data_IF_887069052195
#
_entry.id   IF_887069052195
#
_cell.length_a   1.000
_cell.length_b   1.000
_cell.length_c   1.000
_cell.angle_alpha   90.00
_cell.angle_beta   90.00
_cell.angle_gamma   90.00
#
_symmetry.space_group_name_H-M   'P 1'
#
loop_
_entity.id
_entity.type
_entity.pdbx_description
1 polymer ?
#
# COMPACT_ATOMS: atom_id res chain seq x y z
N UNK A 1 44.17 5.39 -1.55
CA UNK A 1 45.47 4.73 -1.62
C UNK A 1 44.91 3.07 -2.08
N UNK A 2 45.31 2.82 -2.90
CA UNK A 2 44.57 1.55 -2.99
C UNK A 2 46.06 0.60 -2.91
N UNK A 3 45.70 -0.19 -2.01
CA UNK A 3 47.31 -1.25 -1.59
C UNK A 3 46.93 -2.77 -2.48
N UNK A 4 47.89 -2.81 -3.45
CA UNK A 4 47.96 -3.88 -4.48
C UNK A 4 47.31 -5.27 -3.39
N UNK A 5 46.90 -6.53 -4.21
CA UNK A 5 46.61 -8.27 -3.42
C UNK A 5 47.52 -8.60 -3.88
N UNK A 6 48.54 -9.54 -2.41
CA UNK A 6 49.23 -10.20 -2.91
C UNK A 6 49.03 -12.14 -2.98
N UNK A 7 49.43 -12.15 -3.86
CA UNK A 7 48.79 -13.89 -4.26
C UNK A 7 49.85 -14.34 -3.71
N UNK A 8 49.44 -15.57 -3.10
CA UNK A 8 50.62 -16.21 -2.61
C UNK A 8 49.77 -17.72 -2.92
N UNK A 9 50.95 -18.50 -4.13
CA UNK A 9 50.88 -19.34 -4.45
C UNK A 9 51.35 -20.45 -3.54
N UNK A 10 50.03 -21.53 -3.37
CA UNK A 10 50.81 -22.49 -2.68
C UNK A 10 50.44 -23.84 -3.59
N UNK A 11 51.43 -24.57 -3.34
CA UNK A 11 51.78 -25.38 -4.13
C UNK A 11 50.27 -26.87 -3.93
N UNK A 12 50.40 -27.79 -5.01
CA UNK A 12 49.69 -28.86 -5.24
C UNK A 12 50.05 -30.25 -4.32
N UNK A 13 49.51 -30.88 -3.25
CA UNK A 13 49.55 -32.21 -2.74
C UNK A 13 48.31 -32.34 -2.51
N UNK A 14 47.71 -33.52 -3.13
CA UNK A 14 46.83 -34.34 -3.62
C UNK A 14 46.14 -34.63 -2.20
N UNK A 15 44.80 -35.15 -1.68
CA UNK A 15 44.12 -35.88 -1.96
C UNK A 15 42.39 -35.61 -1.73
N UNK A 16 41.51 -36.49 -2.33
CA UNK A 16 40.34 -35.52 -2.79
C UNK A 16 39.10 -35.41 -1.34
N UNK A 17 37.65 -35.35 -2.12
CA UNK A 17 36.91 -35.02 -1.84
C UNK A 17 36.96 -33.63 -0.86
N UNK A 18 36.79 -32.69 -1.16
CA UNK A 18 35.81 -31.68 -0.83
C UNK A 18 34.98 -30.85 -1.66
N UNK A 19 34.10 -30.87 -2.10
CA UNK A 19 32.72 -30.15 -2.87
C UNK A 19 33.10 -28.93 -2.59
N UNK A 20 33.36 -27.97 -3.61
CA UNK A 20 33.10 -26.44 -3.81
C UNK A 20 31.80 -26.37 -3.03
N UNK A 21 32.07 -25.78 -2.01
CA UNK A 21 31.76 -24.51 -0.78
C UNK A 21 32.81 -23.25 -1.54
N UNK A 22 31.96 -22.51 -2.64
CA UNK A 22 32.13 -21.35 -2.64
C UNK A 22 31.91 -20.13 -1.38
N UNK A 23 31.93 -20.75 -0.47
CA UNK A 23 31.68 -19.50 0.23
C UNK A 23 32.63 -18.20 0.04
N UNK A 24 31.79 -17.62 -0.40
CA UNK A 24 32.55 -15.89 -0.06
C UNK A 24 31.81 -15.19 0.56
N UNK A 25 33.02 -14.82 1.41
CA UNK A 25 32.89 -14.21 2.63
C UNK A 25 32.70 -12.90 2.19
N UNK A 26 32.05 -12.22 2.65
CA UNK A 26 31.34 -10.75 2.38
C UNK A 26 31.86 -9.67 3.59
N UNK A 27 32.92 -9.44 3.55
CA UNK A 27 33.63 -8.80 4.78
C UNK A 27 32.90 -7.21 4.61
N UNK A 28 31.35 -6.87 5.17
CA UNK A 28 30.68 -5.68 4.95
C UNK A 28 31.68 -5.15 6.07
N UNK A 29 31.47 -3.54 6.20
CA UNK A 29 32.32 -2.53 6.84
C UNK A 29 30.97 -2.76 8.37
N UNK A 30 31.70 -2.72 9.29
CA UNK A 30 31.16 -2.31 10.69
C UNK A 30 29.82 -1.32 10.89
N UNK A 31 29.00 -1.55 11.47
CA UNK A 31 28.93 -2.54 12.67
C UNK A 31 27.74 -3.55 12.26
N UNK A 32 28.28 -4.46 12.39
CA UNK A 32 27.59 -6.16 12.46
C UNK A 32 26.64 -6.22 13.06
N UNK A 33 25.29 -5.35 12.75
CA UNK A 33 23.94 -5.13 13.86
C UNK A 33 23.36 -6.28 12.86
N UNK A 34 23.58 -7.97 12.88
CA UNK A 34 22.81 -8.55 11.95
C UNK A 34 21.10 -8.61 13.09
N UNK A 35 20.64 -8.00 12.58
CA UNK A 35 18.48 -8.39 13.21
C UNK A 35 18.71 -9.86 12.50
N UNK A 36 18.37 -10.64 13.06
CA UNK A 36 17.97 -11.91 12.32
C UNK A 36 16.63 -12.21 11.46
N UNK A 37 16.05 -11.09 10.89
CA UNK A 37 15.02 -10.41 9.99
C UNK A 37 15.45 -10.26 8.65
N UNK A 38 15.42 -11.00 7.80
CA UNK A 38 15.96 -10.55 6.99
C UNK A 38 14.44 -9.49 5.61
N UNK A 39 15.21 -8.74 5.45
CA UNK A 39 14.15 -8.36 4.14
C UNK A 39 12.89 -8.68 3.60
N UNK A 40 13.18 -9.81 3.10
CA UNK A 40 12.33 -11.16 2.76
C UNK A 40 11.50 -11.32 3.29
N UNK A 41 11.83 -11.56 5.02
CA UNK A 41 11.09 -12.07 6.25
C UNK A 41 9.96 -10.61 6.38
N UNK A 42 10.17 -9.29 6.31
CA UNK A 42 9.57 -8.16 6.83
C UNK A 42 8.84 -8.11 6.07
N UNK A 43 9.15 -8.01 4.72
CA UNK A 43 7.85 -7.39 3.92
C UNK A 43 6.54 -8.94 3.82
N UNK A 44 7.25 -10.39 3.97
CA UNK A 44 6.09 -11.38 3.99
C UNK A 44 4.92 -10.85 5.27
N UNK A 45 5.90 -10.52 6.23
CA UNK A 45 5.03 -10.11 7.18
C UNK A 45 4.08 -8.73 7.53
N UNK A 46 4.68 -8.36 6.59
CA UNK A 46 3.98 -6.78 6.32
C UNK A 46 2.68 -6.87 5.53
N UNK A 47 2.41 -8.26 4.36
CA UNK A 47 1.52 -8.40 4.00
C UNK A 47 0.78 -9.51 4.42
N UNK A 48 1.10 -10.42 5.47
CA UNK A 48 0.50 -11.20 6.30
C UNK A 48 -0.73 -9.95 7.05
N UNK A 49 0.00 -9.04 7.51
CA UNK A 49 -0.44 -7.77 8.37
C UNK A 49 -1.75 -6.90 7.30
N UNK A 50 -1.83 -7.35 6.31
CA UNK A 50 -2.62 -6.34 5.23
C UNK A 50 -3.87 -7.42 4.89
N UNK A 51 -3.45 -8.54 4.85
CA UNK A 51 -4.47 -9.63 4.37
C UNK A 51 -5.82 -9.56 5.21
N UNK A 52 -6.49 -9.65 6.37
CA UNK A 52 -7.37 -9.16 7.84
C UNK A 52 -7.95 -7.72 6.73
N UNK A 53 -7.29 -6.38 6.43
CA UNK A 53 -7.76 -5.71 5.68
C UNK A 53 -8.48 -5.92 4.70
N UNK A 54 -7.79 -6.63 3.76
CA UNK A 54 -7.97 -6.81 2.31
C UNK A 54 -9.56 -7.76 2.66
N UNK A 55 -9.45 -8.50 3.12
CA UNK A 55 -10.54 -9.53 3.50
C UNK A 55 -12.04 -8.97 3.87
N UNK A 56 -11.11 -7.52 5.03
CA UNK A 56 -12.31 -6.89 5.50
C UNK A 56 -12.99 -6.23 4.15
N UNK A 57 -12.34 -5.10 3.23
CA UNK A 57 -12.84 -4.58 2.60
C UNK A 57 -13.33 -5.13 1.27
N UNK A 58 -13.35 -6.55 1.31
CA UNK A 58 -13.91 -7.60 0.33
C UNK A 58 -15.32 -8.14 1.03
N UNK A 59 -15.48 -8.03 2.15
CA UNK A 59 -16.58 -8.11 3.07
C UNK A 59 -17.50 -7.09 3.20
N UNK A 60 -17.14 -5.82 3.07
CA UNK A 60 -17.75 -4.21 2.92
C UNK A 60 -18.35 -4.01 1.61
N UNK A 61 -17.47 -4.57 0.95
CA UNK A 61 -17.66 -3.85 -0.82
C UNK A 61 -18.23 -4.55 -1.55
N UNK A 62 -17.98 -5.91 -1.29
CA UNK A 62 -18.13 -7.15 -1.99
C UNK A 62 -17.19 -7.34 -3.61
N UNK A 63 -17.64 -7.81 -4.45
CA UNK A 63 -17.58 -8.16 -5.94
C UNK A 63 -16.00 -7.21 -6.46
N UNK A 64 -17.02 -5.56 -6.23
CA UNK A 64 -15.97 -4.22 -6.47
C UNK A 64 -14.52 -4.48 -6.09
N UNK A 65 -14.77 -5.00 -4.93
CA UNK A 65 -13.20 -4.23 -4.06
C UNK A 65 -12.74 -5.47 -4.60
N UNK A 66 -12.57 -6.52 -4.35
CA UNK A 66 -11.94 -7.88 -4.69
C UNK A 66 -11.55 -7.74 -6.29
N UNK A 67 -12.66 -7.34 -7.07
CA UNK A 67 -11.62 -6.92 -8.92
C UNK A 67 -10.37 -5.83 -8.54
N UNK A 68 -10.62 -4.77 -7.75
CA UNK A 68 -9.73 -3.48 -7.47
C UNK A 68 -8.42 -4.59 -7.15
N UNK A 69 -8.86 -4.97 -5.79
CA UNK A 69 -7.38 -5.08 -5.29
C UNK A 69 -6.97 -6.11 -5.89
N UNK A 70 -7.58 -7.39 -7.22
CA UNK A 70 -6.66 -8.38 -7.94
C UNK A 70 -6.32 -7.20 -8.69
N UNK A 71 -6.96 -6.55 -9.83
CA UNK A 71 -6.27 -6.21 -10.91
C UNK A 71 -5.07 -5.37 -10.25
N UNK A 72 -5.46 -4.41 -9.13
CA UNK A 72 -3.87 -3.73 -8.60
C UNK A 72 -2.93 -4.59 -8.24
N UNK A 73 -3.01 -5.27 -7.74
CA UNK A 73 -2.20 -6.89 -7.44
C UNK A 73 -1.31 -7.13 -8.47
N UNK A 74 -2.11 -7.28 -9.62
CA UNK A 74 -2.04 -8.30 -10.87
C UNK A 74 -1.21 -7.03 -12.08
N UNK A 75 -1.62 -5.92 -11.86
CA UNK A 75 -0.78 -4.65 -12.57
C UNK A 75 0.45 -4.49 -12.29
N UNK A 76 0.49 -4.28 -11.12
CA UNK A 76 1.76 -3.62 -10.14
C UNK A 76 2.69 -5.31 -10.49
N UNK A 77 2.38 -6.42 -10.28
CA UNK A 77 3.33 -7.29 -10.62
C UNK A 77 3.75 -8.49 -12.32
N UNK A 78 2.84 -7.48 -13.18
CA UNK A 78 3.23 -7.81 -14.26
C UNK A 78 3.73 -6.51 -15.00
N UNK A 79 4.00 -5.04 -14.18
CA UNK A 79 4.43 -4.42 -14.68
C UNK A 79 6.35 -4.20 -14.20
N UNK A 80 6.33 -5.02 -13.00
CA UNK A 80 7.84 -5.29 -12.43
C UNK A 80 8.27 -6.70 -13.28
N UNK A 81 7.47 -7.28 -13.69
CA UNK A 81 8.35 -8.65 -14.14
C UNK A 81 8.65 -8.41 -15.87
N UNK A 82 7.94 -7.35 -16.39
CA UNK A 82 8.34 -6.89 -17.76
C UNK A 82 9.60 -5.58 -18.12
N UNK A 83 9.52 -4.77 -16.41
CA UNK A 83 10.70 -4.30 -16.70
C UNK A 83 12.04 -4.92 -15.77
N UNK A 84 11.79 -5.72 -14.90
CA UNK A 84 13.04 -6.79 -14.77
C UNK A 84 13.23 -7.17 -16.22
N UNK A 85 12.66 -8.10 -17.19
CA UNK A 85 12.90 -8.43 -18.32
C UNK A 85 13.71 -7.77 -18.82
N UNK A 86 12.82 -6.35 -19.24
CA UNK A 86 13.64 -5.00 -20.12
C UNK A 86 15.06 -4.65 -19.87
N UNK A 87 15.55 -4.64 -18.18
CA UNK A 87 16.26 -4.11 -17.95
C UNK A 87 17.70 -5.10 -17.38
N UNK A 88 17.04 -6.78 -17.82
CA UNK A 88 18.01 -7.87 -17.64
C UNK A 88 18.18 -7.75 -16.34
N UNK A 89 17.64 -7.53 -15.66
CA UNK A 89 17.75 -7.67 -13.82
C UNK A 89 17.14 -8.98 -13.41
N UNK A 90 17.58 -9.33 -12.44
CA UNK A 90 17.23 -10.56 -11.54
C UNK A 90 15.71 -10.26 -11.02
N UNK A 91 14.70 -10.92 -11.60
CA UNK A 91 13.23 -10.79 -10.47
C UNK A 91 13.09 -10.56 -9.60
N UNK A 92 12.40 -9.11 -8.96
CA UNK A 92 12.43 -8.83 -7.17
C UNK A 92 11.02 -9.08 -6.77
N UNK A 93 10.73 -9.99 -8.25
CA UNK A 93 9.35 -10.43 -7.61
C UNK A 93 9.18 -11.53 -6.50
N UNK A 94 10.17 -12.31 -5.88
CA UNK A 94 10.76 -12.90 -5.37
C UNK A 94 10.40 -12.36 -3.59
N UNK A 95 10.52 -11.18 -3.23
CA UNK A 95 11.22 -9.67 -2.15
C UNK A 95 9.63 -9.91 -1.90
N UNK A 96 8.04 -9.72 -2.26
CA UNK A 96 6.68 -9.36 -1.54
C UNK A 96 6.74 -8.24 -1.96
N UNK A 97 7.83 -7.01 -2.39
CA UNK A 97 7.75 -5.80 -2.26
C UNK A 97 6.55 -4.88 -3.12
N UNK A 98 6.54 -5.99 -4.16
CA UNK A 98 5.38 -5.34 -5.29
C UNK A 98 4.36 -5.63 -5.08
N UNK A 99 4.28 -6.90 -4.05
CA UNK A 99 2.98 -7.51 -3.33
C UNK A 99 2.23 -5.78 -2.63
N UNK A 100 3.10 -5.84 -1.89
CA UNK A 100 3.06 -4.72 -0.79
C UNK A 100 2.15 -3.55 -1.52
N UNK A 101 3.23 -3.31 -2.36
CA UNK A 101 3.23 -1.61 -3.14
C UNK A 101 1.15 -2.11 -3.68
N UNK A 102 1.39 -3.29 -4.47
CA UNK A 102 -0.05 -3.32 -5.54
C UNK A 102 -1.24 -3.44 -4.18
N UNK A 103 -1.29 -4.13 -3.13
CA UNK A 103 -2.03 -4.15 -1.83
C UNK A 103 -2.29 -3.13 -1.87
N UNK A 104 -0.93 -2.37 -0.99
CA UNK A 104 -1.64 -0.77 -0.29
C UNK A 104 -2.49 0.00 -1.68
N UNK A 105 -1.81 -0.04 -2.87
CA UNK A 105 -2.07 0.74 -4.05
C UNK A 105 -3.73 0.51 -4.09
N UNK A 106 -4.24 -0.94 -4.08
CA UNK A 106 -5.83 -1.70 -4.64
C UNK A 106 -6.63 -0.73 -3.37
N UNK A 107 -6.21 -1.06 -2.15
CA UNK A 107 -6.19 -0.57 -0.81
C UNK A 107 -6.99 0.87 -0.72
N UNK A 108 -6.09 1.93 -1.31
CA UNK A 108 -6.44 3.72 -1.46
C UNK A 108 -7.21 4.00 -2.45
N UNK A 109 -7.73 2.42 -3.51
CA UNK A 109 -8.73 2.84 -4.41
C UNK A 109 -10.05 2.77 -3.87
N UNK A 110 -11.24 3.49 -5.03
CA UNK A 110 -12.60 3.26 -4.54
C UNK A 110 -12.52 2.46 -5.01
N UNK A 111 -13.96 1.50 -4.48
CA UNK A 111 -13.98 -0.36 -4.93
C UNK A 111 -14.83 -0.19 -6.47
N UNK A 112 -15.55 1.19 -6.72
CA UNK A 112 -16.21 1.34 -8.07
C UNK A 112 -15.06 1.86 -9.14
N UNK A 113 -13.80 1.89 -9.32
CA UNK A 113 -13.11 2.16 -10.47
C UNK A 113 -12.61 1.50 -11.05
N UNK A 114 -13.43 1.92 -12.60
CA UNK A 114 -13.01 1.02 -13.69
C UNK A 114 -11.60 0.30 -13.55
N UNK A 115 -11.51 -1.05 -14.12
CA UNK A 115 -10.57 -1.61 -13.59
C UNK A 115 -9.25 -1.19 -14.74
N UNK A 116 -9.23 -0.76 -16.14
CA UNK A 116 -8.44 -0.29 -16.80
C UNK A 116 -7.19 0.97 -15.79
N UNK A 117 -8.54 1.67 -15.21
CA UNK A 117 -7.67 2.79 -14.89
C UNK A 117 -7.29 2.20 -13.65
N UNK A 118 -7.71 1.38 -12.67
CA UNK A 118 -6.67 0.55 -11.85
C UNK A 118 -5.47 -0.17 -12.33
N UNK A 119 -5.40 -0.83 -13.70
CA UNK A 119 -4.63 -1.11 -13.93
C UNK A 119 -2.94 -0.26 -14.68
N UNK A 120 -3.56 1.21 -15.11
CA UNK A 120 -3.05 1.82 -15.79
C UNK A 120 -2.18 3.06 -14.82
N UNK A 121 -2.77 2.62 -13.63
CA UNK A 121 -2.15 3.31 -12.15
C UNK A 121 -0.72 2.43 -11.43
N UNK A 122 -1.30 1.42 -11.39
CA UNK A 122 -0.46 0.68 -11.20
C UNK A 122 0.95 0.17 -11.99
N UNK A 123 0.68 0.55 -13.30
CA UNK A 123 1.68 0.53 -13.89
C UNK A 123 2.92 1.56 -13.52
N UNK A 124 2.03 2.78 -13.46
CA UNK A 124 2.29 4.02 -13.40
C UNK A 124 2.94 3.78 -11.48
N UNK A 125 3.02 3.42 -10.66
CA UNK A 125 2.77 3.23 -9.37
C UNK A 125 4.26 2.36 -9.79
N UNK A 126 4.12 1.46 -10.05
CA UNK A 126 5.82 0.51 -10.21
C UNK A 126 6.83 1.14 -11.19
N UNK A 127 6.52 1.38 -12.57
CA UNK A 127 7.24 2.10 -13.02
C UNK A 127 7.77 3.38 -13.10
N UNK A 128 7.43 4.49 -12.67
CA UNK A 128 7.90 5.89 -12.19
C UNK A 128 7.86 5.90 -10.83
N UNK A 129 6.75 5.62 -9.74
CA UNK A 129 7.32 5.50 -7.83
C UNK A 129 8.31 4.15 -7.98
N UNK A 130 9.06 3.55 -8.66
CA UNK A 130 9.84 2.39 -8.27
C UNK A 130 10.63 2.06 -9.01
N UNK A 131 10.64 1.79 -10.46
CA UNK A 131 11.81 1.50 -11.16
C UNK A 131 12.63 2.25 -11.32
N UNK A 132 12.14 3.96 -11.91
CA UNK A 132 12.87 4.95 -12.45
C UNK A 132 13.68 5.36 -11.30
N UNK A 133 14.16 5.22 -10.35
CA UNK A 133 14.20 5.25 -9.28
C UNK A 133 15.71 4.49 -8.34
N UNK A 134 15.36 3.04 -9.52
CA UNK A 134 16.77 1.88 -9.15
C UNK A 134 15.74 0.68 -8.38
N UNK A 135 14.64 0.83 -7.70
CA UNK A 135 14.10 -0.18 -7.20
C UNK A 135 14.25 0.07 -5.62
N UNK A 136 13.80 -1.45 -4.96
CA UNK A 136 13.52 -1.55 -3.61
C UNK A 136 14.88 -0.31 -2.87
N UNK A 137 14.40 0.25 -1.87
CA UNK A 137 15.44 0.88 -1.23
C UNK A 137 15.55 2.44 -1.65
N UNK A 138 15.57 2.56 -2.90
CA UNK A 138 15.83 3.94 -3.69
C UNK A 138 14.59 4.35 -4.19
N UNK A 139 13.43 4.51 -4.14
CA UNK A 139 12.81 5.06 -4.40
C UNK A 139 12.59 6.55 -3.46
N UNK A 140 12.36 7.54 -3.87
CA UNK A 140 11.77 8.85 -2.82
C UNK A 140 10.76 9.07 -2.37
N UNK A 141 9.44 8.35 -3.20
CA UNK A 141 7.86 8.29 -2.77
C UNK A 141 7.86 7.09 -2.24
N UNK A 142 6.85 6.81 -1.88
CA UNK A 142 6.12 5.79 -2.19
C UNK A 142 4.79 5.34 -2.96
N UNK A 143 5.47 4.19 -4.08
CA UNK A 143 5.13 3.73 -4.99
C UNK A 143 3.28 3.74 -5.13
N UNK A 144 2.51 2.90 -4.16
CA UNK A 144 1.57 2.99 -4.43
C UNK A 144 0.72 4.21 -4.19
N UNK A 145 1.16 4.95 -3.42
CA UNK A 145 1.04 6.85 -3.59
C UNK A 145 0.95 7.36 -4.78
N UNK A 146 1.82 6.98 -5.70
CA UNK A 146 2.13 7.70 -6.60
C UNK A 146 1.38 7.04 -7.43
N UNK A 147 0.65 6.00 -7.79
CA UNK A 147 0.02 5.06 -8.70
C UNK A 147 -1.45 5.92 -8.27
N UNK A 148 -1.64 6.20 -7.00
CA UNK A 148 -3.11 6.85 -6.18
C UNK A 148 -2.87 8.56 -6.61
N UNK A 149 -1.64 8.85 -7.03
CA UNK A 149 -1.71 10.40 -7.11
C UNK A 149 -1.68 10.89 -8.69
N UNK A 150 -1.11 9.87 -9.30
CA UNK A 150 -1.66 9.83 -10.93
C UNK A 150 -3.26 9.63 -11.56
N UNK A 151 -3.67 8.80 -10.51
CA UNK A 151 -5.02 8.73 -10.85
C UNK A 151 -5.65 9.71 -10.54
N UNK A 152 -5.68 10.52 -9.41
CA UNK A 152 -6.29 11.29 -8.37
C UNK A 152 -5.79 13.10 -9.57
N UNK A 153 -5.11 13.15 -10.39
CA UNK A 153 -4.47 13.85 -11.55
C UNK A 153 -5.39 13.61 -12.37
N UNK A 154 -5.27 12.73 -12.89
CA UNK A 154 -5.93 11.80 -14.27
C UNK A 154 -7.23 11.94 -14.52
N UNK A 155 -8.04 11.31 -13.34
CA UNK A 155 -9.17 10.86 -13.62
C UNK A 155 -9.74 11.45 -12.00
N UNK A 156 -10.19 12.47 -11.76
CA UNK A 156 -9.98 13.39 -10.51
C UNK A 156 -11.61 12.84 -10.49
N UNK A 157 -12.54 12.89 -11.44
CA UNK A 157 -14.71 12.33 -11.27
C UNK A 157 -14.30 10.72 -10.47
N UNK A 158 -14.06 9.91 -11.43
CA UNK A 158 -13.68 8.44 -10.71
C UNK A 158 -13.17 8.08 -9.63
N UNK A 159 -12.06 9.17 -9.23
CA UNK A 159 -11.30 8.89 -8.03
C UNK A 159 -12.46 9.47 -6.79
N UNK A 160 -13.01 10.23 -7.15
CA UNK A 160 -14.07 11.05 -5.91
C UNK A 160 -15.46 10.07 -5.98
N UNK A 161 -16.05 9.64 -6.83
CA UNK A 161 -17.26 8.40 -6.46
C UNK A 161 -16.77 7.48 -5.20
N UNK A 162 -17.51 7.47 -4.29
CA UNK A 162 -17.49 6.59 -3.06
C UNK A 162 -18.90 5.67 -3.59
N UNK A 163 -18.32 4.26 -3.07
CA UNK A 163 -19.63 3.48 -3.20
C UNK A 163 -19.29 3.14 -1.42
N UNK A 164 -21.11 2.95 -0.70
CA UNK A 164 -21.51 2.55 0.29
C UNK A 164 -20.82 1.13 0.88
N UNK A 165 -20.90 1.12 2.01
CA UNK A 165 -20.45 -0.16 2.41
C UNK A 165 -21.69 -0.65 2.30
N UNK A 166 -21.09 -2.17 2.35
CA UNK A 166 -22.63 -2.99 2.97
C UNK A 166 -23.55 -2.74 2.41
N UNK A 167 -23.74 -2.54 1.20
CA UNK A 167 -24.71 -2.70 -0.02
C UNK A 167 -25.01 -4.08 -0.26
N UNK A 168 -26.69 -4.30 -0.30
CA UNK A 168 -27.56 -5.60 -0.13
C UNK A 168 -27.20 -6.70 -1.28
N UNK A 169 -27.12 -5.57 -2.59
CA UNK A 169 -26.26 -6.33 -3.80
C UNK A 169 -24.71 -6.73 -4.11
N UNK A 170 -24.08 -6.13 -3.20
CA UNK A 170 -22.53 -6.57 -3.77
C UNK A 170 -22.16 -7.31 -3.54
N UNK A 171 -22.21 -8.65 -3.90
CA UNK A 171 -21.86 -9.71 -4.25
C UNK A 171 -22.36 -10.78 -5.14
N UNK A 172 -23.82 -10.15 -5.41
CA UNK A 172 -24.90 -10.33 -6.41
C UNK A 172 -24.68 -9.63 -8.03
N UNK A 173 -24.40 -8.54 -7.81
CA UNK A 173 -23.53 -7.89 -8.96
C UNK A 173 -22.71 -7.20 -9.01
N UNK A 174 -22.11 -6.66 -10.17
CA UNK A 174 -20.96 -6.33 -9.97
C UNK A 174 -21.28 -4.70 -10.80
N UNK A 175 -20.68 -3.59 -10.28
CA UNK A 175 -21.32 -2.93 -10.49
C UNK A 175 -20.65 -2.15 -11.45
N UNK A 176 -21.18 -1.59 -12.91
CA UNK A 176 -21.42 -1.56 -14.00
C UNK A 176 -20.09 0.05 -13.94
N UNK A 177 -20.10 0.62 -13.32
CA UNK A 177 -18.67 1.36 -13.42
C UNK A 177 -17.61 0.58 -13.50
N UNK A 178 -17.45 -0.66 -12.95
CA UNK A 178 -16.24 -1.69 -12.96
C UNK A 178 -15.63 -2.19 -14.29
N UNK A 179 -16.72 -2.09 -15.10
CA UNK A 179 -16.48 -2.72 -16.35
C UNK A 179 -16.44 -1.82 -17.33
N UNK A 180 -16.57 -0.72 -17.05
CA UNK A 180 -16.48 0.23 -18.13
C UNK A 180 -15.28 0.04 -19.07
N UNK A 181 -15.46 0.20 -20.24
CA UNK A 181 -14.27 -0.24 -20.98
C UNK A 181 -13.83 1.97 -21.22
N UNK A 182 -12.29 1.66 -21.70
CA UNK A 182 -11.17 2.74 -21.97
C UNK A 182 -11.92 3.76 -22.64
N UNK A 183 -12.21 5.11 -22.35
CA UNK A 183 -12.49 6.23 -22.79
C UNK A 183 -14.18 6.15 -23.17
N UNK A 184 -14.69 5.58 -22.42
CA UNK A 184 -16.45 5.54 -21.87
C UNK A 184 -16.39 6.35 -20.62
N UNK A 185 -17.89 7.07 -20.86
CA UNK A 185 -17.65 7.69 -19.23
C UNK A 185 -18.68 6.46 -18.71
N UNK A 186 -17.77 6.45 -17.31
CA UNK A 186 -18.41 5.14 -16.37
C UNK A 186 -19.76 5.38 -15.97
N UNK A 187 -20.39 4.75 -16.18
CA UNK A 187 -22.12 4.76 -15.69
C UNK A 187 -21.81 4.58 -14.40
N UNK A 188 -21.87 5.45 -13.24
CA UNK A 188 -22.12 5.23 -11.62
C UNK A 188 -23.51 5.04 -11.57
N UNK A 189 -23.60 4.39 -10.33
CA UNK A 189 -24.79 4.40 -9.70
C UNK A 189 -25.25 5.60 -9.00
N UNK A 190 -26.15 5.60 -9.24
CA UNK A 190 -26.96 7.61 -8.66
C UNK A 190 -26.35 7.62 -7.43
N UNK A 191 -26.28 6.67 -6.46
CA UNK A 191 -26.06 6.96 -4.75
C UNK A 191 -24.64 6.39 -4.41
N UNK A 192 -23.31 7.78 -4.87
CA UNK A 192 -22.66 8.59 -4.24
C UNK A 192 -22.98 8.76 -2.76
N UNK A 193 -22.17 8.22 -2.55
CA UNK A 193 -21.94 8.48 -0.73
C UNK A 193 -20.77 9.56 -0.26
N UNK A 194 -21.20 10.28 0.57
CA UNK A 194 -19.92 11.64 0.40
C UNK A 194 -19.64 10.98 1.89
N UNK A 195 -18.32 11.16 1.69
CA UNK A 195 -17.46 10.50 2.85
C UNK A 195 -17.53 11.12 4.25
N UNK A 196 -16.88 11.07 4.95
CA UNK A 196 -17.76 12.00 6.63
C UNK A 196 -17.25 13.51 6.85
N UNK A 197 -15.78 13.09 5.82
CA UNK A 197 -15.06 14.85 6.22
C UNK A 197 -15.79 15.65 5.19
N UNK A 198 -16.29 15.11 3.81
CA UNK A 198 -16.72 15.93 3.04
C UNK A 198 -18.43 16.18 3.29
N UNK A 199 -18.89 15.46 4.16
CA UNK A 199 -20.36 15.48 4.85
C UNK A 199 -20.26 16.51 5.92
N UNK A 200 -19.19 16.90 6.64
CA UNK A 200 -18.66 17.76 7.60
C UNK A 200 -18.86 19.23 6.97
N UNK A 201 -17.93 19.38 5.93
CA UNK A 201 -17.57 20.37 5.23
C UNK A 201 -18.43 21.30 4.47
N UNK A 202 -19.86 19.97 3.73
CA UNK A 202 -20.20 20.83 2.83
C UNK A 202 -21.71 20.58 3.39
N UNK A 203 -22.18 19.80 4.16
CA UNK A 203 -23.61 19.40 4.84
C UNK A 203 -23.53 19.88 6.58
N UNK A 204 -22.60 20.25 6.83
CA UNK A 204 -22.17 20.60 8.53
C UNK A 204 -22.86 19.05 9.15
N UNK A 205 -22.94 17.93 8.63
CA UNK A 205 -23.38 16.70 9.33
C UNK A 205 -21.90 16.11 10.19
N UNK A 206 -22.11 15.51 11.13
CA UNK A 206 -21.06 14.93 11.98
C UNK A 206 -21.19 13.43 12.10
N UNK A 207 -20.53 12.44 11.21
CA UNK A 207 -20.85 11.07 11.30
C UNK A 207 -20.52 11.02 12.76
N UNK A 208 -21.18 9.67 13.52
CA UNK A 208 -21.08 9.40 14.67
C UNK A 208 -19.60 8.21 14.69
N UNK A 209 -19.22 8.65 16.15
CA UNK A 209 -17.88 7.71 16.72
C UNK A 209 -17.99 6.42 16.03
N UNK A 210 -18.95 5.75 16.80
CA UNK A 210 -19.06 4.25 16.52
C UNK A 210 -19.10 3.88 14.74
N UNK A 211 -19.53 4.85 14.53
CA UNK A 211 -19.24 4.10 12.77
C UNK A 211 -17.79 4.68 12.26
N UNK A 212 -17.57 5.41 12.43
CA UNK A 212 -15.96 5.89 11.96
C UNK A 212 -14.98 4.92 12.55
N UNK A 213 -15.16 4.22 13.94
CA UNK A 213 -14.21 3.36 14.71
C UNK A 213 -14.69 1.60 13.82
N UNK A 214 -15.81 1.87 13.79
CA UNK A 214 -15.73 0.37 12.96
C UNK A 214 -15.93 0.61 11.10
N UNK A 215 -15.38 1.93 10.54
CA UNK A 215 -15.22 1.84 9.39
C UNK A 215 -16.27 1.88 8.17
N UNK A 216 -17.59 2.14 8.88
CA UNK A 216 -19.32 2.06 8.24
C UNK A 216 -19.26 3.34 7.66
N UNK A 217 -18.67 3.58 7.19
CA UNK A 217 -18.78 5.12 6.03
C UNK A 217 -17.92 4.99 4.49
N UNK A 218 -18.33 5.50 3.79
CA UNK A 218 -18.17 5.87 2.50
C UNK A 218 -16.54 5.96 1.94
N UNK A 219 -15.56 5.32 1.55
CA UNK A 219 -14.21 5.93 0.99
C UNK A 219 -13.72 5.09 0.66
N UNK A 220 -12.44 4.59 0.70
CA UNK A 220 -11.62 4.07 0.04
C UNK A 220 -11.67 2.63 0.32
N UNK A 221 -11.11 1.87 -0.50
CA UNK A 221 -12.00 0.45 0.06
C UNK A 221 -10.66 -0.24 1.55
N UNK A 222 -9.50 0.93 1.32
CA UNK A 222 -8.90 0.47 3.17
C UNK A 222 -9.53 1.61 4.27
N UNK A 223 -9.76 2.22 3.99
CA UNK A 223 -10.60 2.80 5.19
C UNK A 223 -11.37 2.37 6.00
N UNK A 224 -12.23 1.47 5.72
CA UNK A 224 -13.12 0.59 6.40
C UNK A 224 -12.29 -0.25 7.50
N UNK A 225 -12.35 -0.55 8.28
CA UNK A 225 -11.37 -1.22 9.05
C UNK A 225 -10.67 -0.90 10.09
N UNK A 226 -10.82 0.47 10.28
CA UNK A 226 -9.90 0.96 11.22
C UNK A 226 -9.06 -0.12 11.92
N UNK A 227 -9.92 -1.13 13.16
CA UNK A 227 -9.60 -1.67 14.23
C UNK A 227 -8.06 -2.46 13.56
N UNK A 228 -8.84 -3.29 12.45
CA UNK A 228 -8.01 -4.30 11.60
C UNK A 228 -6.21 -3.53 11.28
N UNK A 229 -6.80 -2.42 10.80
CA UNK A 229 -5.31 -1.95 10.58
C UNK A 229 -4.59 -1.64 11.74
N UNK A 230 -4.98 -1.12 12.61
CA UNK A 230 -4.73 -0.96 14.03
C UNK A 230 -3.66 -2.22 14.96
N UNK A 231 -4.54 -3.16 14.53
CA UNK A 231 -4.25 -4.39 15.10
C UNK A 231 -3.19 -5.18 13.72
N UNK A 232 -3.04 -5.12 13.19
CA UNK A 232 -1.93 -5.22 11.94
C UNK A 232 -0.51 -4.59 12.44
N UNK A 233 -1.16 -2.91 12.50
CA UNK A 233 0.58 -2.37 12.93
C UNK A 233 0.99 -2.64 14.21
N UNK A 234 0.06 -2.96 15.91
CA UNK A 234 0.53 -3.57 17.02
C UNK A 234 1.16 -5.45 16.20
N UNK A 235 0.79 -6.13 15.50
CA UNK A 235 1.16 -7.22 15.11
C UNK A 235 2.94 -6.68 14.87
N UNK A 236 2.91 -5.70 13.65
CA UNK A 236 4.00 -5.60 12.99
C UNK A 236 5.03 -4.95 14.34
N UNK A 237 4.32 -4.19 15.20
CA UNK A 237 5.46 -3.54 15.96
C UNK A 237 5.63 -4.41 17.32
N UNK A 238 5.12 -5.51 17.45
CA UNK A 238 5.09 -6.57 18.67
C UNK A 238 6.77 -7.76 18.07
N UNK A 239 6.76 -7.58 16.38
CA UNK A 239 7.49 -8.33 15.96
C UNK A 239 9.03 -7.97 15.88
N UNK A 240 9.02 -6.18 16.21
CA UNK A 240 9.83 -5.34 16.18
C UNK A 240 9.98 -4.79 14.49
N UNK A 241 9.02 -4.98 13.52
CA UNK A 241 9.28 -4.65 12.10
C UNK A 241 8.50 -3.31 11.85
N UNK A 242 7.85 -2.92 12.82
CA UNK A 242 7.65 -1.48 12.96
C UNK A 242 8.04 -0.71 13.88
N UNK A 243 8.65 0.56 13.86
CA UNK A 243 9.05 1.84 14.73
C UNK A 243 8.09 2.35 15.40
N UNK A 244 7.27 1.99 16.07
CA UNK A 244 5.99 2.18 17.12
C UNK A 244 5.42 4.08 17.40
N UNK A 245 6.85 4.43 17.44
CA UNK A 245 7.14 5.81 17.81
C UNK A 245 6.35 6.86 16.51
N UNK A 246 6.71 6.46 15.40
CA UNK A 246 6.26 6.34 14.17
C UNK A 246 4.64 6.88 13.89
N UNK A 247 4.19 6.03 14.22
CA UNK A 247 2.59 6.10 14.19
C UNK A 247 1.96 7.12 15.67
N UNK A 248 2.11 6.81 16.78
CA UNK A 248 1.93 7.47 17.22
C UNK A 248 2.28 8.69 17.87
N UNK A 249 3.54 9.27 17.21
CA UNK A 249 3.93 10.83 16.86
C UNK A 249 2.82 11.42 15.74
N UNK A 250 2.58 10.90 14.83
CA UNK A 250 1.69 11.24 13.97
C UNK A 250 0.26 11.30 14.36
N UNK A 251 -0.46 10.25 15.12
CA UNK A 251 -1.65 10.57 15.79
C UNK A 251 -1.59 11.79 16.98
N UNK A 252 -0.69 12.11 17.59
CA UNK A 252 -0.41 13.31 18.79
C UNK A 252 -0.57 14.28 18.17
N UNK A 253 0.41 14.73 17.30
CA UNK A 253 0.64 15.79 16.22
C UNK A 253 -0.70 16.27 15.39
N UNK A 254 -1.50 15.36 14.58
CA UNK A 254 -3.10 15.63 14.17
C UNK A 254 -3.72 15.82 15.47
N UNK A 255 -3.92 15.21 16.50
CA UNK A 255 -4.98 15.75 17.56
C UNK A 255 -4.24 16.74 18.28
N UNK A 256 -3.63 16.81 17.96
CA UNK A 256 -2.66 18.55 18.96
C UNK A 256 -3.13 19.55 17.97
N UNK A 257 -2.77 19.31 16.69
CA UNK A 257 -3.09 20.84 15.45
C UNK A 257 -4.74 20.51 15.17
N UNK A 258 -5.64 19.51 15.74
CA UNK A 258 -6.78 19.47 15.30
C UNK A 258 -7.56 20.23 16.56
N UNK A 259 -7.02 19.97 18.22
CA UNK A 259 -7.00 20.92 18.87
C UNK A 259 -6.72 22.50 19.01
N UNK A 260 -5.75 22.88 18.70
CA UNK A 260 -5.54 24.28 18.15
C UNK A 260 -6.29 24.54 17.42
N UNK A 261 -6.56 24.09 16.02
CA UNK A 261 -7.96 24.99 15.82
C UNK A 261 -9.30 24.85 15.91
N UNK A 262 -9.57 23.78 16.98
CA UNK A 262 -11.26 24.35 17.57
C UNK A 262 -10.95 25.68 18.80
N UNK A 263 -9.81 25.68 18.94
CA UNK A 263 -9.83 27.34 20.02
C UNK A 263 -9.14 28.07 19.37
N UNK A 264 -9.16 28.37 17.80
CA UNK A 264 -9.37 29.59 17.31
C UNK A 264 -10.92 29.69 16.89
N UNK A 265 -11.32 28.33 15.91
CA UNK A 265 -12.79 28.32 15.47
C UNK A 265 -13.43 27.09 15.70
N UNK A 266 -13.79 27.38 17.17
CA UNK A 266 -14.96 26.19 17.28
C UNK A 266 -16.05 25.58 16.49
N UNK A 267 -16.53 27.17 15.81
CA UNK A 267 -17.63 26.75 14.56
C UNK A 267 -17.57 25.72 13.54
N UNK A 268 -16.35 26.08 13.26
CA UNK A 268 -15.64 25.70 11.87
C UNK A 268 -14.74 23.96 11.98
N UNK A 269 -14.30 24.05 13.30
CA UNK A 269 -13.55 23.02 13.49
C UNK A 269 -13.99 21.96 15.01
N UNK A 270 -15.34 21.61 14.93
CA UNK A 270 -16.27 21.41 16.34
C UNK A 270 -15.81 20.41 17.12
N UNK A 271 -14.39 19.20 16.43
CA UNK A 271 -13.97 18.27 17.39
C UNK A 271 -12.71 17.55 17.03
N UNK A 272 -11.81 18.07 18.81
CA UNK A 272 -10.56 18.22 18.67
C UNK A 272 -9.91 17.08 18.46
N UNK A 273 -10.19 15.76 18.11
CA UNK A 273 -9.11 14.41 18.02
C UNK A 273 -9.92 13.48 17.54
N UNK A 274 -10.93 13.78 16.05
CA UNK A 274 -11.37 12.69 15.24
C UNK A 274 -12.27 13.06 13.93
N UNK A 275 -11.17 13.94 13.61
CA UNK A 275 -12.53 14.99 12.17
C UNK A 275 -11.12 14.60 11.37
#
# INVERSE_FOLDING_TARGET
>A
AVLPFVETHAAQTGCGFVSNLKTSLEIGSSPHITSGASVDVIMRNVVYALLPVCAFAVYAFGIGAALVLVTALASCLATEHVICRMTGKKSTTGDWSVAITGLLYGLTLPPGLPLWMVAVGGVFAVAVGKALFGGLGYHAFNPALVGRAFLQAAFPQSMTHWSLPFADDRFTSIPSSVMAFPFAEPVYDAVTAATPLAQMKFQSIQAENPALLWGLTAGSTGETGFALIFLGGAYLAARNMLNWRIPISIMLTASLISWVFMQIDPVAYPRPAFT
#
